data_IF_673406401457
#
_entry.id   IF_673406401457
#
_cell.length_a   1.000
_cell.length_b   1.000
_cell.length_c   1.000
_cell.angle_alpha   90.00
_cell.angle_beta   90.00
_cell.angle_gamma   90.00
#
_symmetry.space_group_name_H-M   'P 1'
#
loop_
_entity.id
_entity.type
_entity.pdbx_description
1 polymer ?
#
# COMPACT_ATOMS: atom_id res chain seq x y z
N UNK A 1 -3.55 -5.61 68.10
CA UNK A 1 -2.74 -5.10 67.88
C UNK A 1 -2.01 -6.44 66.67
N UNK A 2 -2.64 -6.62 66.21
CA UNK A 2 -2.94 -7.90 64.29
C UNK A 2 -0.94 -7.89 63.94
N UNK A 3 -0.50 -8.39 64.39
CA UNK A 3 0.76 -8.32 64.64
C UNK A 3 1.24 -8.71 62.50
N UNK A 4 1.76 -8.07 61.91
CA UNK A 4 2.55 -8.01 60.87
C UNK A 4 3.23 -9.69 60.29
N UNK A 5 2.59 -10.44 59.62
CA UNK A 5 3.35 -11.59 59.24
C UNK A 5 4.52 -11.07 58.28
N UNK A 6 5.60 -11.23 58.36
CA UNK A 6 6.92 -10.94 57.91
C UNK A 6 6.91 -12.01 56.99
N UNK A 7 7.51 -11.36 55.62
CA UNK A 7 7.94 -12.19 54.41
C UNK A 7 8.84 -12.90 55.16
N UNK A 8 8.85 -14.58 55.07
CA UNK A 8 10.13 -15.52 54.76
C UNK A 8 10.87 -15.48 53.87
N UNK A 9 12.05 -16.09 54.17
CA UNK A 9 13.11 -16.35 53.15
C UNK A 9 12.82 -17.25 52.01
N UNK A 10 11.90 -18.57 52.31
CA UNK A 10 11.38 -19.32 51.79
C UNK A 10 10.43 -18.77 50.79
N UNK A 11 9.69 -17.87 51.36
CA UNK A 11 8.66 -17.29 50.39
C UNK A 11 9.61 -15.88 49.60
N UNK A 12 10.13 -15.51 49.69
CA UNK A 12 11.06 -14.76 48.78
C UNK A 12 11.50 -15.76 47.91
N UNK A 13 12.42 -16.92 48.08
CA UNK A 13 12.85 -17.57 47.25
C UNK A 13 11.48 -17.61 46.19
N UNK A 14 10.69 -18.41 47.34
CA UNK A 14 9.53 -18.87 45.72
C UNK A 14 9.34 -17.87 45.04
N UNK A 15 9.25 -16.49 45.42
CA UNK A 15 8.45 -15.62 44.79
C UNK A 15 9.40 -15.14 44.03
N UNK A 16 10.81 -14.89 44.11
CA UNK A 16 12.07 -14.70 43.08
C UNK A 16 11.95 -15.87 41.94
N UNK A 17 12.07 -17.08 41.96
CA UNK A 17 11.75 -18.05 41.39
C UNK A 17 10.24 -18.29 40.28
N UNK A 18 9.74 -17.49 40.94
CA UNK A 18 8.44 -17.49 40.34
C UNK A 18 8.57 -16.51 39.21
N UNK A 19 9.17 -15.16 39.49
CA UNK A 19 9.26 -13.80 39.14
C UNK A 19 10.51 -14.15 37.85
N UNK A 20 11.45 -15.10 38.59
CA UNK A 20 12.22 -15.55 36.98
C UNK A 20 11.75 -16.60 35.41
N UNK A 21 11.10 -17.16 36.40
CA UNK A 21 10.11 -18.23 35.33
C UNK A 21 8.59 -16.96 34.56
N UNK A 22 8.73 -16.28 35.21
CA UNK A 22 7.08 -15.38 34.44
C UNK A 22 7.50 -14.33 33.46
N UNK A 23 9.35 -13.59 33.79
CA UNK A 23 9.52 -12.42 32.72
C UNK A 23 9.49 -13.32 31.45
N UNK A 24 10.57 -14.30 31.51
CA UNK A 24 10.99 -14.75 29.95
C UNK A 24 9.52 -14.78 29.06
N UNK A 25 8.11 -15.48 29.99
CA UNK A 25 7.03 -15.96 29.47
C UNK A 25 6.40 -14.12 29.01
N UNK A 26 6.67 -13.56 30.16
CA UNK A 26 5.50 -11.92 29.59
C UNK A 26 6.51 -10.98 28.83
N UNK A 27 7.93 -11.31 28.71
CA UNK A 27 8.50 -10.57 27.29
C UNK A 27 8.33 -11.33 26.37
N UNK A 28 8.15 -12.67 26.02
CA UNK A 28 7.88 -13.34 24.25
C UNK A 28 6.35 -12.87 24.05
N UNK A 29 5.57 -12.58 24.95
CA UNK A 29 4.11 -12.46 24.97
C UNK A 29 4.19 -11.00 24.30
N UNK A 30 4.89 -10.07 24.94
CA UNK A 30 4.93 -8.73 24.47
C UNK A 30 5.39 -8.71 23.38
N UNK A 31 6.64 -9.40 22.72
CA UNK A 31 6.94 -9.07 21.69
C UNK A 31 5.99 -9.70 20.49
N UNK A 32 5.11 -11.20 20.66
CA UNK A 32 4.48 -11.37 19.94
C UNK A 32 3.25 -10.21 19.36
N UNK A 33 2.75 -9.90 20.03
CA UNK A 33 1.79 -8.88 20.05
C UNK A 33 2.52 -7.23 20.13
N UNK A 34 3.56 -7.03 19.86
CA UNK A 34 4.16 -5.99 19.40
C UNK A 34 4.27 -6.04 17.33
N UNK A 35 5.35 -7.51 17.54
CA UNK A 35 5.03 -8.12 15.86
C UNK A 35 3.73 -8.36 15.19
N UNK A 36 2.71 -8.70 15.66
CA UNK A 36 1.28 -8.47 14.91
C UNK A 36 0.66 -7.16 14.85
N UNK A 37 0.97 -6.53 15.85
CA UNK A 37 0.42 -4.72 15.47
C UNK A 37 1.23 -4.57 14.46
N UNK A 38 2.61 -4.66 14.74
CA UNK A 38 3.54 -3.74 13.63
C UNK A 38 2.98 -4.37 12.25
N UNK A 39 2.75 -5.88 11.88
CA UNK A 39 2.65 -6.20 10.71
C UNK A 39 1.14 -5.41 9.85
N UNK A 40 -0.04 -5.79 11.49
CA UNK A 40 -1.25 -4.64 11.30
C UNK A 40 -1.11 -3.47 10.48
N UNK A 41 -0.62 -2.36 11.26
CA UNK A 41 -0.07 -1.34 10.97
C UNK A 41 0.13 -1.18 9.39
N UNK A 42 1.16 -1.63 9.19
CA UNK A 42 2.13 -1.74 7.79
C UNK A 42 1.21 -2.27 7.20
N UNK A 43 0.07 -3.01 6.97
CA UNK A 43 -0.76 -3.68 5.98
C UNK A 43 -1.89 -2.72 6.04
N UNK A 44 -2.44 -2.04 7.25
CA UNK A 44 -2.96 -1.19 7.12
C UNK A 44 -2.72 0.53 6.05
N UNK A 45 -1.25 1.06 6.52
CA UNK A 45 -0.88 1.96 5.65
C UNK A 45 -0.80 0.77 3.78
N UNK A 46 -0.73 0.21 3.80
CA UNK A 46 -0.24 -0.60 1.70
C UNK A 46 -2.13 -0.23 1.39
N UNK A 47 -2.86 -0.64 2.09
CA UNK A 47 -4.36 -0.54 2.13
C UNK A 47 -4.69 1.00 1.60
N UNK A 48 -4.61 1.44 2.68
CA UNK A 48 -4.77 2.76 2.42
C UNK A 48 -4.13 3.63 1.53
N UNK A 49 -2.92 3.85 0.89
CA UNK A 49 -2.13 3.87 0.28
C UNK A 49 -3.14 3.40 -1.49
N UNK A 50 -2.90 2.05 -1.44
CA UNK A 50 -3.58 1.21 -2.79
C UNK A 50 -5.19 1.79 -2.90
N UNK A 51 -6.02 2.36 -1.42
CA UNK A 51 -7.55 2.61 -2.00
C UNK A 51 -7.42 4.22 -2.30
N UNK A 52 -6.78 4.73 -2.44
CA UNK A 52 -6.19 6.37 -2.76
C UNK A 52 -6.15 6.09 -4.02
N UNK A 53 -4.87 5.61 -4.41
CA UNK A 53 -4.75 5.54 -5.74
C UNK A 53 -5.22 4.84 -6.39
N UNK A 54 -6.04 3.83 -6.10
CA UNK A 54 -7.30 3.19 -7.32
C UNK A 54 -8.06 4.66 -7.57
N UNK A 55 -8.66 5.51 -6.26
CA UNK A 55 -9.65 6.71 -6.41
C UNK A 55 -9.23 7.61 -7.37
N UNK A 56 -7.96 7.84 -6.82
CA UNK A 56 -7.47 8.56 -7.72
C UNK A 56 -7.45 8.82 -9.53
N UNK A 57 -6.75 7.45 -9.85
CA UNK A 57 -6.82 6.69 -11.44
C UNK A 57 -8.33 6.05 -12.04
N UNK A 58 -9.00 6.14 -11.23
CA UNK A 58 -10.89 6.02 -11.20
C UNK A 58 -11.26 7.31 -11.75
N UNK A 59 -10.78 8.42 -11.19
CA UNK A 59 -11.22 9.57 -11.55
C UNK A 59 -10.92 10.37 -12.96
N UNK A 60 -9.61 10.01 -13.05
CA UNK A 60 -8.46 9.85 -14.68
C UNK A 60 -8.87 9.32 -15.40
N UNK A 61 -9.41 8.04 -15.21
CA UNK A 61 -9.50 6.67 -16.31
C UNK A 61 -11.25 7.18 -16.34
N UNK A 62 -12.08 7.52 -15.65
CA UNK A 62 -13.60 7.89 -16.64
C UNK A 62 -13.33 9.20 -17.04
N UNK A 63 -12.35 10.41 -17.04
CA UNK A 63 -12.51 11.09 -17.99
C UNK A 63 -11.22 10.77 -19.29
N UNK A 64 -10.78 9.94 -19.35
CA UNK A 64 -9.78 9.43 -20.77
C UNK A 64 -10.55 8.45 -21.48
N UNK A 65 -9.93 8.77 -22.59
CA UNK A 65 -10.50 7.89 -23.65
C UNK A 65 -9.03 7.15 -24.11
N UNK A 66 -9.41 6.27 -25.04
CA UNK A 66 -8.19 5.41 -26.00
C UNK A 66 -6.91 5.02 -24.78
N UNK A 67 -7.18 3.90 -24.07
CA UNK A 67 -6.25 3.61 -23.32
C UNK A 67 -5.46 2.40 -24.00
N UNK A 68 -4.21 2.62 -23.60
CA UNK A 68 -3.29 1.75 -24.53
C UNK A 68 -1.76 1.33 -23.87
N UNK A 69 -0.97 0.42 -24.00
CA UNK A 69 -0.02 0.21 -23.20
C UNK A 69 1.40 0.12 -23.96
N UNK A 70 2.64 1.13 -23.61
CA UNK A 70 3.68 1.34 -24.22
C UNK A 70 4.58 0.29 -24.75
N UNK A 71 5.35 0.04 -25.40
CA UNK A 71 5.90 -1.19 -25.84
C UNK A 71 6.51 -1.09 -24.36
N UNK A 72 6.86 -0.65 -23.55
CA UNK A 72 7.95 -0.51 -22.47
C UNK A 72 7.17 -0.61 -20.95
N UNK A 73 5.62 -0.49 -21.27
CA UNK A 73 4.37 -1.09 -20.35
C UNK A 73 3.95 0.01 -19.69
N UNK A 74 3.97 1.35 -20.08
CA UNK A 74 3.62 2.10 -19.27
C UNK A 74 1.99 2.26 -19.71
N UNK A 75 1.11 2.55 -19.00
CA UNK A 75 0.04 3.02 -18.73
C UNK A 75 -0.37 4.20 -19.81
N UNK A 76 -0.92 4.28 -21.03
CA UNK A 76 -1.33 5.58 -21.36
C UNK A 76 -2.72 5.74 -21.97
N UNK A 77 -2.97 7.09 -21.96
CA UNK A 77 -4.35 7.54 -22.35
C UNK A 77 -4.55 8.41 -22.15
N UNK A 78 -5.48 8.90 -24.02
CA UNK A 78 -5.91 10.38 -24.05
C UNK A 78 -6.98 11.40 -23.55
N UNK A 79 -7.06 12.69 -22.83
CA UNK A 79 -8.13 13.38 -22.22
C UNK A 79 -8.59 14.13 -23.30
N UNK A 80 -10.24 13.89 -23.24
CA UNK A 80 -10.86 15.02 -24.42
C UNK A 80 -10.60 16.38 -24.57
N UNK A 81 -9.51 16.91 -23.46
CA UNK A 81 -8.64 18.02 -23.80
C UNK A 81 -7.56 17.89 -24.41
N UNK A 82 -7.49 17.03 -24.94
CA UNK A 82 -6.20 16.32 -26.01
C UNK A 82 -4.59 16.13 -25.69
N UNK A 83 -4.76 16.20 -23.49
CA UNK A 83 -3.80 15.68 -23.29
C UNK A 83 -3.52 14.27 -23.23
N UNK A 84 -1.93 13.55 -23.06
CA UNK A 84 -1.79 12.37 -22.90
C UNK A 84 -1.81 12.28 -21.59
N UNK A 85 -2.27 11.23 -20.94
CA UNK A 85 -1.93 11.08 -19.31
C UNK A 85 -0.68 9.89 -19.22
N UNK A 86 0.43 9.47 -18.62
CA UNK A 86 1.73 8.51 -18.38
C UNK A 86 1.03 7.81 -17.38
N UNK A 87 1.13 6.51 -16.89
CA UNK A 87 1.25 6.24 -15.74
C UNK A 87 2.56 5.13 -15.90
N UNK A 88 3.89 5.05 -15.47
CA UNK A 88 4.55 4.49 -15.24
C UNK A 88 5.40 4.07 -14.01
N UNK A 89 5.76 2.73 -13.94
CA UNK A 89 6.42 1.88 -12.48
C UNK A 89 7.61 2.19 -12.58
N UNK A 90 8.47 2.86 -11.54
CA UNK A 90 10.00 3.56 -11.60
C UNK A 90 10.04 3.38 -10.19
N UNK A 91 11.62 2.83 -10.28
CA UNK A 91 12.37 2.95 -8.97
C UNK A 91 10.41 2.58 -7.44
N UNK A 92 10.79 1.55 -7.28
CA UNK A 92 9.53 1.37 -6.59
C UNK A 92 8.00 2.46 -6.82
N UNK A 93 7.50 3.10 -7.51
CA UNK A 93 6.60 4.20 -7.61
C UNK A 93 5.83 4.04 -8.14
N UNK A 94 4.94 4.53 -8.44
CA UNK A 94 3.68 4.58 -9.39
C UNK A 94 4.27 5.98 -9.94
N UNK A 95 4.52 6.59 -11.03
CA UNK A 95 4.56 7.93 -11.31
C UNK A 95 3.49 8.41 -12.21
N UNK A 96 2.98 9.61 -12.35
CA UNK A 96 2.27 10.12 -12.96
C UNK A 96 2.96 11.10 -13.75
N UNK A 97 2.86 11.22 -15.56
CA UNK A 97 3.15 12.32 -15.81
C UNK A 97 2.03 12.95 -17.24
N UNK A 98 2.36 14.28 -17.01
CA UNK A 98 1.02 14.36 -18.60
C UNK A 98 2.23 15.41 -19.38
N UNK A 99 1.31 14.75 -21.08
CA UNK A 99 1.66 15.54 -22.21
C UNK A 99 0.52 16.16 -22.87
N UNK A 100 1.00 18.23 -22.77
CA UNK A 100 0.19 18.34 -23.38
C UNK A 100 -0.14 18.94 -24.92
N UNK A 101 -1.68 19.04 -25.73
CA UNK A 101 -1.41 19.44 -26.72
C UNK A 101 -0.16 19.84 -27.20
N UNK A 102 0.06 19.30 -28.24
CA UNK A 102 1.56 20.22 -29.27
C UNK A 102 2.80 19.85 -28.69
N UNK A 103 2.97 19.07 -27.45
CA UNK A 103 4.13 18.88 -26.78
C UNK A 103 4.52 17.28 -26.86
N UNK A 104 5.87 17.07 -27.37
CA UNK A 104 6.38 15.89 -27.63
C UNK A 104 7.12 15.19 -26.42
N UNK A 105 6.66 15.75 -25.68
CA UNK A 105 7.86 15.25 -24.21
C UNK A 105 6.58 15.60 -23.04
N UNK A 106 6.90 14.31 -22.21
CA UNK A 106 6.17 14.40 -20.87
C UNK A 106 6.70 15.26 -19.96
N UNK A 107 5.78 16.26 -19.47
CA UNK A 107 6.21 16.91 -18.01
C UNK A 107 5.00 16.92 -17.00
N UNK A 108 5.70 17.52 -15.90
CA UNK A 108 4.78 17.62 -14.44
C UNK A 108 4.81 15.71 -14.29
N UNK A 109 5.75 15.99 -12.98
CA UNK A 109 5.49 14.52 -11.99
C UNK A 109 5.04 14.38 -10.83
N UNK A 110 3.93 12.87 -10.65
CA UNK A 110 3.50 12.86 -9.81
C UNK A 110 3.47 11.45 -9.04
N UNK A 111 4.33 11.82 -7.87
CA UNK A 111 4.18 10.12 -7.45
C UNK A 111 2.73 9.82 -6.43
N UNK A 112 2.02 8.64 -7.33
CA UNK A 112 0.57 8.57 -6.76
C UNK A 112 0.67 7.45 -6.09
N UNK A 113 1.91 6.53 -6.07
CA UNK A 113 2.03 5.22 -4.85
C UNK A 113 3.61 5.08 -4.92
N UNK A 114 3.88 4.58 -3.69
CA UNK A 114 5.49 4.19 -3.37
C UNK A 114 5.53 2.84 -2.73
N UNK A 115 6.57 2.47 -2.46
CA UNK A 115 6.48 0.86 -1.93
C UNK A 115 6.08 -0.11 -2.97
N UNK A 116 5.93 -0.05 -4.41
CA UNK A 116 5.15 -0.63 -5.55
C UNK A 116 6.76 -1.55 -6.30
N UNK A 117 6.79 -2.57 -5.62
CA UNK A 117 7.25 -3.65 -6.04
C UNK A 117 7.26 -4.17 -7.48
N UNK A 118 5.87 -4.33 -7.77
CA UNK A 118 5.22 -4.64 -8.95
C UNK A 118 3.64 -3.73 -9.93
N UNK A 119 3.94 -3.24 -10.72
CA UNK A 119 2.74 -2.29 -11.39
C UNK A 119 2.55 -3.07 -12.45
N UNK A 120 1.09 -3.98 -13.04
CA UNK A 120 0.63 -4.27 -14.24
C UNK A 120 -0.31 -3.18 -14.44
N UNK A 121 -0.78 -3.19 -16.00
CA UNK A 121 -1.51 -2.20 -16.35
C UNK A 121 -2.39 -3.38 -17.57
N UNK A 122 -3.11 -3.08 -17.74
CA UNK A 122 -4.18 -4.10 -18.92
C UNK A 122 -4.95 -3.66 -19.36
N UNK A 123 -5.22 -2.79 -20.49
CA UNK A 123 -6.47 -1.57 -20.96
C UNK A 123 -6.68 -2.50 -21.40
N UNK A 124 -7.95 -2.36 -21.79
CA UNK A 124 -9.34 -2.80 -22.44
C UNK A 124 -9.64 -2.00 -23.55
N UNK A 125 -10.81 -2.07 -24.26
CA UNK A 125 -12.27 -0.92 -24.72
C UNK A 125 -12.82 -0.13 -23.99
N UNK A 126 -13.51 -0.71 -22.47
CA UNK A 126 -13.71 -0.47 -21.34
C UNK A 126 -13.77 0.35 -20.39
N UNK A 127 -11.93 -0.19 -20.10
CA UNK A 127 -11.23 0.18 -19.08
C UNK A 127 -9.98 -0.48 -19.05
N UNK A 128 -9.29 -0.59 -17.98
CA UNK A 128 -7.97 -0.75 -17.42
C UNK A 128 -8.42 -1.91 -16.09
N UNK A 129 -7.49 -2.90 -16.26
CA UNK A 129 -7.58 -3.88 -14.96
C UNK A 129 -5.57 -3.62 -14.47
N UNK A 130 -5.85 -3.04 -13.24
CA UNK A 130 -4.78 -2.65 -12.28
C UNK A 130 -4.34 -3.91 -11.69
N UNK A 131 -2.98 -4.01 -11.80
CA UNK A 131 -2.62 -5.40 -10.58
C UNK A 131 -1.59 -4.63 -10.38
N UNK A 132 -1.50 -4.91 -8.84
CA UNK A 132 -0.43 -3.78 -7.85
C UNK A 132 -0.18 -4.69 -6.92
N UNK A 133 1.37 -4.93 -6.94
CA UNK A 133 1.69 -5.14 -5.74
C UNK A 133 2.80 -4.23 -4.74
N UNK A 134 2.22 -4.37 -3.72
CA UNK A 134 2.99 -3.04 -2.63
C UNK A 134 3.83 -3.94 -1.49
N UNK A 135 4.86 -3.39 -1.14
CA UNK A 135 5.56 -4.09 0.42
C UNK A 135 6.19 -2.80 1.04
N UNK A 136 6.16 -2.78 2.16
CA UNK A 136 6.56 -1.95 2.98
C UNK A 136 7.79 -2.57 4.22
N UNK A 137 8.46 -2.51 5.10
CA UNK A 137 9.32 -3.25 6.02
C UNK A 137 8.25 -4.22 7.07
N UNK A 138 7.15 -3.88 7.10
CA UNK A 138 6.48 -4.93 7.64
C UNK A 138 5.12 -6.07 7.07
N UNK A 139 4.61 -5.39 5.82
CA UNK A 139 4.00 -6.22 5.52
C UNK A 139 3.48 -6.07 3.58
N UNK A 140 3.12 -7.13 3.12
CA UNK A 140 3.19 -7.01 1.79
C UNK A 140 1.34 -7.14 1.00
N UNK A 141 1.22 -6.47 -0.15
CA UNK A 141 -0.03 -6.18 -0.14
C UNK A 141 -0.38 -6.33 -1.78
N UNK A 142 -1.44 -7.48 -2.10
CA UNK A 142 -1.57 -7.22 -3.71
C UNK A 142 -2.94 -6.66 -3.78
N UNK A 143 -3.22 -6.26 -5.01
CA UNK A 143 -3.96 -5.19 -5.17
C UNK A 143 -4.35 -5.42 -6.49
N UNK A 144 -5.73 -6.24 -7.30
CA UNK A 144 -5.99 -6.38 -8.27
C UNK A 144 -7.85 -5.46 -8.57
N UNK A 145 -7.52 -4.68 -9.84
CA UNK A 145 -9.28 -4.07 -9.70
C UNK A 145 -9.10 -3.69 -10.67
N UNK A 146 -10.19 -3.64 -11.61
CA UNK A 146 -10.73 -2.72 -12.73
C UNK A 146 -11.32 -1.90 -13.01
N UNK A 147 -10.88 -0.64 -13.53
CA UNK A 147 -11.51 0.46 -13.48
C UNK A 147 -11.78 0.79 -14.94
N UNK A 148 -13.30 0.80 -14.86
CA UNK A 148 -14.03 1.35 -15.93
C UNK A 148 -14.08 2.91 -16.40
N UNK A 149 -13.44 2.91 -17.71
CA UNK A 149 -13.55 4.35 -18.50
C UNK A 149 -14.95 4.55 -19.06
N UNK A 150 -14.84 5.63 -19.57
CA UNK A 150 -16.47 6.32 -19.80
C UNK A 150 -16.98 5.45 -21.13
N UNK A 151 -18.24 5.06 -20.83
CA UNK A 151 -19.20 4.13 -21.95
C UNK A 151 -19.52 5.17 -22.77
N UNK A 152 -19.06 5.22 -24.25
CA UNK A 152 -19.89 6.26 -24.85
C UNK A 152 -20.77 5.35 -25.09
N UNK A 153 -22.07 5.93 -24.75
CA UNK A 153 -23.37 5.70 -25.18
C UNK A 153 -23.38 6.39 -26.43
N UNK A 154 -23.51 5.77 -27.64
CA UNK A 154 -23.68 6.33 -28.71
C UNK A 154 -25.26 6.74 -28.94
#
# INVERSE_FOLDING_TARGET
>A
MTGEQGFTYVELAVALSLVVLLVPVVFSLGHMVEAEMKEGIGRQQLQEEASAFVSDVRDELRRGSHFRLSPEGWLLFDLPTGETIRYKHDRRRVIRSVRKPGETRFSGTTVLLQEVYFAGFYPDKHGVWLDLGLQNWYADLNVKTYVRGRVKNR
#
